data_IF_187567504971
#
_entry.id   IF_187567504971
#
_cell.length_a   1.000
_cell.length_b   1.000
_cell.length_c   1.000
_cell.angle_alpha   90.00
_cell.angle_beta   90.00
_cell.angle_gamma   90.00
#
_symmetry.space_group_name_H-M   'P 1'
#
loop_
_entity.id
_entity.type
_entity.pdbx_description
1 polymer ?
#
# COMPACT_ATOMS: atom_id res chain seq x y z
N UNK A 1 2.89 16.12 4.43
CA UNK A 1 1.55 15.57 4.99
C UNK A 1 0.87 14.89 3.76
N UNK A 2 0.33 13.36 4.36
CA UNK A 2 -0.21 12.19 3.73
C UNK A 2 -1.84 12.46 4.76
N UNK A 3 -2.48 11.59 3.76
CA UNK A 3 -4.10 11.63 4.01
C UNK A 3 -4.42 10.14 4.00
N UNK A 4 -4.38 9.80 4.61
CA UNK A 4 -5.01 8.44 4.96
C UNK A 4 -6.17 7.75 4.98
N UNK A 5 -6.05 7.26 3.63
CA UNK A 5 -7.65 6.76 2.96
C UNK A 5 -8.01 5.32 3.83
N UNK A 6 -9.60 4.73 3.81
CA UNK A 6 -9.34 3.68 4.38
C UNK A 6 -10.20 2.90 3.45
N UNK A 7 -10.74 3.14 2.22
CA UNK A 7 -11.24 2.40 1.02
C UNK A 7 -10.21 2.60 -0.31
N UNK A 8 -9.88 0.96 -0.24
CA UNK A 8 -8.56 1.41 -1.23
C UNK A 8 -8.59 1.82 -2.62
N UNK A 9 -10.27 2.04 -3.33
CA UNK A 9 -11.14 2.31 -4.73
C UNK A 9 -10.34 3.93 -4.67
N UNK A 10 -10.33 4.82 -3.35
CA UNK A 10 -9.90 5.95 -3.71
C UNK A 10 -8.70 6.23 -3.88
N UNK A 11 -7.58 5.33 -3.38
CA UNK A 11 -6.23 5.45 -4.05
C UNK A 11 -6.41 5.30 -5.09
N UNK A 12 -6.48 3.84 -5.31
CA UNK A 12 -6.65 3.58 -6.80
C UNK A 12 -6.97 4.60 -7.74
N UNK A 13 -8.28 5.24 -7.76
CA UNK A 13 -8.78 6.25 -8.24
C UNK A 13 -7.41 7.91 -8.52
N UNK A 14 -7.19 7.92 -7.30
CA UNK A 14 -6.44 9.05 -7.04
C UNK A 14 -4.77 8.76 -7.71
N UNK A 15 -4.61 7.60 -7.57
CA UNK A 15 -2.89 7.42 -8.19
C UNK A 15 -3.01 8.19 -9.56
N UNK A 16 -4.14 7.58 -10.59
CA UNK A 16 -3.84 8.33 -11.98
C UNK A 16 -2.58 7.54 -12.51
N UNK A 17 -1.76 8.88 -13.31
CA UNK A 17 -0.72 8.27 -13.27
C UNK A 17 0.46 8.41 -12.64
N UNK A 18 0.62 8.55 -11.22
CA UNK A 18 1.46 9.06 -10.45
C UNK A 18 2.11 8.14 -10.10
N UNK A 19 3.25 7.99 -10.00
CA UNK A 19 4.39 7.21 -8.94
C UNK A 19 3.83 6.68 -7.46
N UNK A 20 4.35 5.74 -6.71
CA UNK A 20 4.22 5.45 -5.67
C UNK A 20 5.11 4.31 -5.26
N UNK A 21 5.02 4.14 -3.84
CA UNK A 21 5.94 3.28 -2.77
C UNK A 21 5.05 2.23 -2.65
N UNK A 22 5.14 1.02 -2.35
CA UNK A 22 4.01 -0.17 -1.30
C UNK A 22 5.29 -0.75 -0.58
N UNK A 23 4.89 -0.97 0.34
CA UNK A 23 5.11 -2.05 1.01
C UNK A 23 4.32 -3.37 1.78
N UNK A 24 5.33 -3.91 2.10
CA UNK A 24 4.47 -5.33 2.68
C UNK A 24 5.49 -6.05 3.88
N UNK A 25 4.44 -6.02 4.62
CA UNK A 25 4.73 -6.79 6.19
C UNK A 25 4.36 -7.58 6.75
N UNK A 26 4.73 -8.81 7.42
CA UNK A 26 4.45 -9.79 8.22
C UNK A 26 4.23 -9.59 9.45
N UNK A 27 3.35 -9.56 9.87
CA UNK A 27 3.16 -9.22 11.39
C UNK A 27 2.07 -10.09 11.88
N UNK A 28 3.18 -11.11 12.97
CA UNK A 28 2.19 -12.24 13.98
C UNK A 28 1.56 -12.92 12.77
N UNK A 29 1.75 -13.46 11.46
CA UNK A 29 1.20 -14.04 10.82
C UNK A 29 -0.33 -13.31 10.00
N UNK A 30 -0.20 -12.34 10.10
CA UNK A 30 -1.34 -11.04 9.51
C UNK A 30 0.20 -10.24 8.38
N UNK A 31 -0.73 -10.33 7.22
CA UNK A 31 -0.20 -9.31 5.88
C UNK A 31 -0.01 -7.71 6.22
N UNK A 32 0.85 -7.29 6.50
CA UNK A 32 0.14 -5.67 6.50
C UNK A 32 1.20 -5.01 4.90
N UNK A 33 -0.08 -4.02 4.29
CA UNK A 33 -0.19 -3.73 3.06
C UNK A 33 -0.17 -1.96 3.26
N UNK A 34 1.12 -1.10 2.72
CA UNK A 34 1.01 0.06 2.66
C UNK A 34 1.31 0.64 1.14
N UNK A 35 0.67 1.56 0.80
CA UNK A 35 0.61 2.18 -0.45
C UNK A 35 0.78 3.74 -0.12
N UNK A 36 1.73 4.34 -0.77
CA UNK A 36 1.48 5.89 -0.79
C UNK A 36 1.58 6.86 -2.26
N UNK A 37 0.76 7.57 -2.51
CA UNK A 37 1.07 7.92 -3.66
C UNK A 37 0.73 9.39 -3.87
N UNK A 38 1.55 10.20 -4.71
CA UNK A 38 1.23 11.81 -4.09
C UNK A 38 1.22 12.52 -2.44
N UNK A 39 0.00 12.46 -2.32
CA UNK A 39 -0.30 12.90 -0.79
C UNK A 39 -1.55 12.14 -0.02
N UNK A 40 -2.25 10.52 -1.00
CA UNK A 40 -2.76 9.51 -0.24
C UNK A 40 -1.89 8.56 -0.02
N UNK A 41 -1.99 8.05 1.55
CA UNK A 41 -1.78 6.87 2.08
C UNK A 41 -2.85 6.28 2.42
N UNK A 42 -2.63 4.28 2.04
CA UNK A 42 -3.41 3.30 2.38
C UNK A 42 -2.98 2.59 2.99
N UNK A 43 -3.13 1.89 4.23
CA UNK A 43 -2.88 1.05 5.03
C UNK A 43 -3.92 -0.12 5.68
N UNK A 44 -3.61 -1.27 5.33
CA UNK A 44 -4.21 -2.03 5.66
C UNK A 44 -4.13 -3.72 6.44
N UNK A 45 -4.37 -4.71 7.12
CA UNK A 45 -3.69 -5.93 7.54
C UNK A 45 -4.47 -6.90 6.63
N UNK A 46 -4.34 -8.25 6.50
CA UNK A 46 -4.93 -9.16 5.81
C UNK A 46 -4.55 -10.70 6.79
N UNK A 47 -5.60 -11.29 6.79
CA UNK A 47 -5.06 -12.41 7.29
C UNK A 47 -4.87 -13.70 6.72
N UNK A 48 -4.57 -13.70 5.30
CA UNK A 48 -4.44 -14.42 4.36
C UNK A 48 -4.21 -14.20 3.12
N UNK A 49 -2.54 -14.71 2.49
CA UNK A 49 -2.02 -14.32 1.53
C UNK A 49 -2.99 -14.29 0.32
N UNK A 50 -3.67 -14.94 0.42
CA UNK A 50 -4.52 -14.83 -0.92
C UNK A 50 -5.86 -14.19 -1.04
N UNK A 51 -6.02 -13.03 0.01
CA UNK A 51 -7.65 -12.35 0.15
C UNK A 51 -7.13 -11.35 -1.49
N UNK A 52 -8.44 -11.50 -1.48
CA UNK A 52 -8.78 -10.94 -2.78
C UNK A 52 -8.25 -8.95 -3.15
N UNK A 53 -8.73 -8.77 -2.16
CA UNK A 53 -8.49 -7.17 -2.59
C UNK A 53 -6.91 -6.97 -2.06
N UNK A 54 -6.32 -8.00 -1.06
CA UNK A 54 -4.99 -7.77 -1.03
C UNK A 54 -3.85 -8.02 -2.62
N UNK A 55 -4.47 -8.88 -3.13
CA UNK A 55 -3.72 -9.43 -4.66
C UNK A 55 -4.13 -8.45 -5.63
N UNK A 56 -5.49 -7.89 -5.50
CA UNK A 56 -5.67 -6.80 -6.52
C UNK A 56 -4.87 -5.18 -5.87
N UNK A 57 -4.31 -5.02 -5.20
CA UNK A 57 -3.45 -4.12 -4.69
C UNK A 57 -2.26 -4.00 -4.92
N UNK A 58 -1.97 -5.56 -4.75
CA UNK A 58 -0.13 -6.03 -5.27
C UNK A 58 -0.28 -5.97 -6.44
N UNK A 59 -1.61 -6.66 -7.40
CA UNK A 59 -0.97 -6.24 -8.76
C UNK A 59 -1.14 -5.04 -9.71
N UNK A 60 -2.13 -4.03 -8.98
CA UNK A 60 -2.06 -2.59 -8.95
C UNK A 60 -0.48 -2.00 -9.01
N UNK A 61 -0.34 -2.08 -7.76
CA UNK A 61 1.23 -1.51 -7.23
C UNK A 61 2.41 -2.31 -8.64
N UNK A 62 2.30 -3.67 -8.98
CA UNK A 62 3.31 -4.30 -9.92
C UNK A 62 3.33 -3.63 -11.69
N UNK A 63 1.63 -2.93 -11.90
CA UNK A 63 1.12 -2.82 -13.11
C UNK A 63 1.84 -1.03 -13.38
N UNK A 64 1.50 0.01 -11.94
CA UNK A 64 2.16 0.93 -11.92
C UNK A 64 3.40 1.05 -11.91
N UNK A 65 4.27 -0.08 -11.57
CA UNK A 65 5.54 0.14 -11.12
C UNK A 65 6.06 0.80 -10.23
N UNK A 66 5.18 1.44 -9.10
CA UNK A 66 5.12 1.41 -8.04
C UNK A 66 6.91 0.64 -7.23
N UNK A 67 6.96 1.24 -6.39
CA UNK A 67 8.54 1.10 -5.42
C UNK A 67 8.08 0.17 -4.68
N UNK A 68 8.82 -0.89 -4.34
CA UNK A 68 8.52 -2.02 -3.37
C UNK A 68 9.56 -1.15 -2.32
N UNK A 69 9.58 -0.78 -1.02
CA UNK A 69 10.33 -0.48 -0.06
C UNK A 69 10.57 -1.46 1.12
N UNK A 70 11.71 -1.71 1.53
CA UNK A 70 12.28 -2.47 2.34
C UNK A 70 11.40 -2.38 3.44
N UNK A 71 11.06 -3.90 4.37
CA UNK A 71 10.04 -3.69 5.36
C UNK A 71 10.89 -3.58 6.53
N UNK A 72 12.13 -3.02 6.81
CA UNK A 72 12.81 -2.48 8.21
C UNK A 72 12.08 -0.82 7.86
N UNK A 73 11.05 -0.48 7.28
CA UNK A 73 10.83 1.04 7.06
C UNK A 73 9.60 1.35 8.42
N UNK A 74 9.27 2.25 9.26
CA UNK A 74 8.48 2.03 10.21
C UNK A 74 7.76 2.85 9.61
N UNK A 75 6.00 2.53 9.87
CA UNK A 75 5.17 3.71 9.19
C UNK A 75 4.81 4.85 8.72
N UNK A 76 5.56 5.48 9.84
CA UNK A 76 5.53 6.64 10.61
C UNK A 76 6.55 7.83 9.08
N UNK A 77 7.57 6.65 9.12
CA UNK A 77 8.77 6.80 8.00
C UNK A 77 8.23 6.77 6.75
N UNK A 78 7.27 5.61 6.88
CA UNK A 78 6.90 5.45 4.95
C UNK A 78 5.52 6.58 4.65
N UNK A 79 4.95 7.22 5.50
CA UNK A 79 3.87 8.28 5.20
C UNK A 79 4.20 9.34 5.53
N UNK A 80 5.68 9.82 5.63
CA UNK A 80 6.24 11.06 5.59
C UNK A 80 6.52 11.79 4.65
#
# INVERSE_FOLDING_TARGET
MVNLVEEWEILEEYAGEKLGFYQILDCDGKIEVRVLTGKLGFKKEYERPDDQELTRILAFCKRRQFIQVSANIRDEAFFK
#
